data_IF_257502185944
#
_entry.id   IF_257502185944
#
_cell.length_a   1.000
_cell.length_b   1.000
_cell.length_c   1.000
_cell.angle_alpha   90.00
_cell.angle_beta   90.00
_cell.angle_gamma   90.00
#
_symmetry.space_group_name_H-M   'P 1'
#
loop_
_entity.id
_entity.type
_entity.pdbx_description
1 polymer ?
#
# COMPACT_ATOMS: atom_id res chain seq x y z
N UNK A 1 -3.83 -12.54 -13.47
CA UNK A 1 -4.80 -11.83 -13.57
C UNK A 1 -4.58 -11.61 -11.97
N UNK A 2 -4.59 -10.64 -11.16
CA UNK A 2 -4.90 -10.89 -9.39
C UNK A 2 -6.32 -11.43 -9.53
N UNK A 3 -6.08 -12.21 -8.21
CA UNK A 3 -7.34 -13.16 -7.56
C UNK A 3 -8.22 -11.59 -7.06
N UNK A 4 -9.42 -12.27 -7.07
CA UNK A 4 -10.38 -10.97 -6.71
C UNK A 4 -10.34 -10.49 -5.16
N UNK A 5 -10.20 -11.96 -4.23
CA UNK A 5 -10.11 -12.15 -2.88
C UNK A 5 -8.88 -11.29 -2.55
N UNK A 6 -7.75 -11.22 -3.41
CA UNK A 6 -6.68 -10.74 -3.25
C UNK A 6 -6.52 -9.29 -3.16
N UNK A 7 -7.45 -8.71 -4.23
CA UNK A 7 -7.63 -7.44 -4.73
C UNK A 7 -8.28 -6.72 -3.62
N UNK A 8 -9.31 -7.74 -3.11
CA UNK A 8 -10.18 -7.06 -1.64
C UNK A 8 -9.58 -7.01 -1.17
N UNK A 9 -8.83 -7.63 -0.33
CA UNK A 9 -8.01 -7.38 1.01
C UNK A 9 -7.14 -5.95 0.58
N UNK A 10 -6.53 -6.04 -0.65
CA UNK A 10 -5.81 -4.73 -0.90
C UNK A 10 -6.24 -3.54 -0.73
N UNK A 11 -7.64 -3.60 -1.47
CA UNK A 11 -8.39 -2.20 -0.96
C UNK A 11 -8.77 -1.84 0.43
N UNK A 12 -9.20 -3.27 1.32
CA UNK A 12 -9.53 -3.06 2.55
C UNK A 12 -8.79 -2.24 3.05
N UNK A 13 -7.36 -2.37 2.91
CA UNK A 13 -5.65 -2.33 3.80
C UNK A 13 -5.87 -0.42 3.10
N UNK A 14 -6.21 0.33 1.97
CA UNK A 14 -6.09 0.97 1.42
C UNK A 14 -7.24 1.65 1.90
N UNK A 15 -8.16 1.56 2.13
CA UNK A 15 -9.20 2.31 3.16
C UNK A 15 -8.68 2.69 4.59
N UNK A 16 -8.25 1.53 5.09
CA UNK A 16 -7.67 1.48 6.78
C UNK A 16 -6.49 3.02 6.84
N UNK A 17 -5.59 2.88 5.69
CA UNK A 17 -4.59 3.70 5.61
C UNK A 17 -5.08 4.91 5.72
N UNK A 18 -5.90 5.52 4.49
CA UNK A 18 -6.33 6.55 4.03
C UNK A 18 -7.25 7.06 5.33
N UNK A 19 -8.08 5.87 6.33
CA UNK A 19 -8.95 6.89 7.11
C UNK A 19 -7.66 7.02 8.35
N UNK A 20 -6.85 6.94 8.31
CA UNK A 20 -5.64 7.54 9.20
C UNK A 20 -4.82 8.87 8.71
N UNK A 21 -5.47 9.38 7.63
CA UNK A 21 -4.56 10.60 6.45
C UNK A 21 -3.57 10.25 5.80
N UNK A 22 -3.92 9.01 5.45
CA UNK A 22 -2.33 8.64 4.39
C UNK A 22 -2.83 8.47 3.00
N UNK A 23 -2.58 9.26 1.84
CA UNK A 23 -2.39 8.62 0.79
C UNK A 23 -2.09 7.57 0.39
N UNK A 24 -2.69 6.74 -0.75
CA UNK A 24 -2.46 5.38 -1.51
C UNK A 24 -2.88 5.94 -2.82
N UNK A 25 -1.25 5.53 -3.78
CA UNK A 25 -1.91 6.33 -5.11
C UNK A 25 -1.18 4.71 -5.51
N UNK A 26 -2.09 3.36 -6.51
CA UNK A 26 -1.50 2.92 -6.74
C UNK A 26 -1.86 2.64 -8.40
N UNK A 27 -1.21 1.77 -9.16
CA UNK A 27 -1.78 1.41 -10.50
C UNK A 27 -1.55 0.16 -10.89
N UNK A 28 -2.76 -0.48 -11.88
CA UNK A 28 -2.69 -2.02 -12.33
C UNK A 28 -2.54 -2.11 -13.36
N UNK A 29 -2.10 -2.80 -13.96
CA UNK A 29 -1.66 -3.28 -15.86
C UNK A 29 -2.32 -4.52 -15.78
N UNK A 30 -3.14 -4.98 -16.15
CA UNK A 30 -3.65 -6.19 -16.27
C UNK A 30 -3.25 -7.14 -16.97
N UNK A 31 -2.70 -6.53 -18.40
CA UNK A 31 -2.41 -7.16 -19.62
C UNK A 31 -0.31 -7.64 -19.42
N UNK A 32 0.13 -6.93 -18.35
CA UNK A 32 1.49 -7.10 -18.11
C UNK A 32 1.30 -7.83 -16.65
N UNK A 33 0.38 -7.68 -16.16
CA UNK A 33 0.33 -8.32 -14.69
C UNK A 33 1.02 -7.36 -13.50
N UNK A 34 1.24 -6.04 -14.17
CA UNK A 34 1.92 -4.96 -13.18
C UNK A 34 1.23 -4.76 -11.93
N UNK A 35 1.49 -4.19 -10.68
CA UNK A 35 0.95 -3.69 -9.82
C UNK A 35 1.88 -2.53 -9.26
N UNK A 36 1.58 -1.51 -8.85
CA UNK A 36 2.48 -0.83 -8.21
C UNK A 36 1.82 0.06 -6.67
N UNK A 37 2.44 0.09 -5.95
CA UNK A 37 1.42 0.60 -4.79
C UNK A 37 2.27 1.49 -4.25
N UNK A 38 2.47 3.09 -3.22
CA UNK A 38 3.22 4.04 -2.75
C UNK A 38 2.61 4.41 -1.44
N UNK A 39 2.94 4.65 -0.70
CA UNK A 39 2.05 4.95 0.78
C UNK A 39 2.55 6.72 0.94
N UNK A 40 1.56 7.75 1.28
CA UNK A 40 2.38 8.84 2.08
C UNK A 40 1.42 8.77 3.06
N UNK A 41 2.33 8.42 4.38
CA UNK A 41 1.91 8.62 5.70
C UNK A 41 0.96 9.96 6.10
N UNK A 42 1.63 11.15 5.41
CA UNK A 42 1.20 12.38 6.11
C UNK A 42 -0.01 12.95 4.65
N UNK A 43 0.03 12.27 3.79
CA UNK A 43 -0.21 13.06 2.27
C UNK A 43 0.46 12.65 1.03
N UNK A 44 0.14 12.97 0.06
CA UNK A 44 0.41 13.34 -1.09
C UNK A 44 1.79 14.56 -0.89
N UNK A 45 3.15 14.58 -0.82
CA UNK A 45 3.86 15.67 -1.23
C UNK A 45 4.85 15.10 -2.46
N UNK A 46 5.01 15.73 -3.44
CA UNK A 46 6.33 15.45 -4.32
C UNK A 46 7.42 15.35 -4.16
N UNK A 47 7.64 16.28 -3.11
CA UNK A 47 8.81 16.78 -2.57
C UNK A 47 9.64 15.74 -1.78
N UNK A 48 8.38 15.00 -1.16
CA UNK A 48 8.92 14.19 0.08
C UNK A 48 8.72 12.59 -0.52
N UNK A 49 10.17 11.48 -0.17
CA UNK A 49 10.04 10.18 -0.34
C UNK A 49 8.84 9.47 0.03
N UNK A 50 8.20 8.40 -0.28
CA UNK A 50 7.01 8.18 0.14
C UNK A 50 7.51 7.09 1.53
N UNK A 51 6.95 6.95 2.29
CA UNK A 51 7.00 6.04 3.35
C UNK A 51 6.46 4.68 3.13
N UNK A 52 6.33 4.14 1.89
CA UNK A 52 6.27 2.67 1.40
C UNK A 52 5.89 2.81 0.31
N UNK A 53 7.19 2.16 -0.61
CA UNK A 53 6.63 1.91 -1.92
C UNK A 53 6.96 0.39 -2.26
N UNK A 54 6.33 -0.53 -3.11
CA UNK A 54 6.38 -1.55 -3.71
C UNK A 54 5.42 -1.70 -5.21
N UNK A 55 6.34 -2.63 -6.20
CA UNK A 55 5.67 -2.91 -7.09
C UNK A 55 6.06 -4.44 -7.43
N UNK A 56 5.15 -5.20 -8.11
CA UNK A 56 5.15 -6.34 -8.71
C UNK A 56 6.36 -6.09 -10.29
N UNK A 57 6.76 -7.11 -10.29
CA UNK A 57 7.69 -6.86 -11.75
C UNK A 57 7.61 -8.46 -12.39
N UNK A 58 7.90 -8.49 -13.54
CA UNK A 58 7.51 -9.76 -14.47
C UNK A 58 8.69 -10.29 -13.95
N UNK A 59 10.13 -9.58 -13.47
CA UNK A 59 11.68 -10.30 -13.43
C UNK A 59 11.37 -11.08 -11.27
N UNK A 60 10.51 -10.76 -10.36
CA UNK A 60 10.14 -10.95 -9.60
C UNK A 60 9.08 -11.28 -9.00
N UNK A 61 8.78 -12.49 -8.34
CA UNK A 61 7.83 -13.32 -8.23
C UNK A 61 6.71 -12.16 -6.89
N UNK A 62 6.95 -11.59 -7.21
CA UNK A 62 6.46 -10.64 -6.00
C UNK A 62 4.54 -10.42 -6.16
N UNK A 63 4.49 -11.19 -5.43
CA UNK A 63 2.75 -11.13 -5.88
C UNK A 63 2.03 -10.35 -4.75
N UNK A 64 0.80 -9.97 -5.10
CA UNK A 64 -0.24 -8.71 -4.46
C UNK A 64 -0.40 -9.78 -3.00
N UNK A 65 -0.48 -11.13 -2.90
CA UNK A 65 0.02 -10.94 -1.83
C UNK A 65 1.09 -10.85 -0.28
N UNK A 66 1.94 -10.54 -1.00
CA UNK A 66 3.12 -9.93 -0.70
C UNK A 66 3.58 -8.67 -0.19
N UNK A 67 2.65 -7.93 -1.28
CA UNK A 67 2.19 -6.55 -0.90
C UNK A 67 1.46 -6.36 0.07
N UNK A 68 0.18 -7.03 0.09
CA UNK A 68 -1.03 -6.73 1.01
C UNK A 68 -0.30 -7.44 2.53
N UNK A 69 0.49 -8.35 2.69
CA UNK A 69 0.97 -8.40 3.82
C UNK A 69 1.96 -7.38 4.72
N UNK A 70 3.12 -6.90 3.24
CA UNK A 70 3.59 -5.67 3.17
C UNK A 70 2.93 -4.22 3.93
N UNK A 71 1.86 -4.08 3.39
CA UNK A 71 0.64 -3.07 3.85
C UNK A 71 0.34 -3.33 5.50
N UNK A 72 -0.38 -4.71 5.46
CA UNK A 72 -0.32 -4.60 6.67
C UNK A 72 0.53 -4.41 7.80
N UNK A 73 1.43 -4.55 7.60
CA UNK A 73 2.63 -4.48 8.22
C UNK A 73 3.03 -2.76 8.49
N UNK A 74 3.43 -2.32 7.44
CA UNK A 74 3.52 -0.40 7.34
C UNK A 74 1.98 0.25 8.32
N UNK A 75 0.69 -0.87 8.05
CA UNK A 75 -0.34 -0.28 8.59
C UNK A 75 -0.47 0.04 10.15
N UNK A 76 0.17 -1.25 10.90
CA UNK A 76 0.16 -1.33 12.36
C UNK A 76 1.36 -0.70 12.64
N UNK A 77 2.51 -0.04 11.75
CA UNK A 77 3.15 0.65 12.52
C UNK A 77 2.92 2.13 12.35
N UNK A 78 2.20 2.77 11.53
CA UNK A 78 1.41 3.79 11.21
C UNK A 78 0.71 4.10 12.01
N UNK A 79 -0.20 2.63 12.51
CA UNK A 79 -1.41 3.12 13.36
C UNK A 79 -0.66 3.39 15.19
N UNK A 80 0.08 2.43 15.67
CA UNK A 80 1.05 2.61 16.90
C UNK A 80 1.70 4.22 16.53
N UNK A 81 2.47 4.74 15.61
CA UNK A 81 2.76 6.13 15.58
C UNK A 81 1.54 7.26 15.79
N UNK A 82 0.60 6.85 14.82
CA UNK A 82 -0.55 7.69 14.85
C UNK A 82 -1.14 8.37 16.27
N UNK A 83 -1.47 6.82 17.36
CA UNK A 83 -2.12 6.85 18.50
C UNK A 83 -0.76 7.71 19.49
N UNK A 84 0.20 6.78 19.05
CA UNK A 84 1.24 7.63 20.32
C UNK A 84 1.18 9.33 20.07
N UNK A 85 1.68 9.59 19.23
CA UNK A 85 1.52 11.16 18.68
C UNK A 85 0.45 11.52 19.30
N UNK A 86 -0.29 11.77 19.08
CA UNK A 86 -1.71 12.19 19.12
C UNK A 86 -2.32 12.39 20.33
N UNK A 87 -2.02 11.49 21.55
CA UNK A 87 -1.76 11.72 22.97
C UNK A 87 -1.78 12.81 23.69
#
# INVERSE_FOLDING_TARGET
MINKEDFKEFIDIVYELENLGADVIFKYLSNVNMFDVTVYNKGYDYSQKPDFKMKTSEWKLVSIKTINKALHEHYRKYENDFYFKNK
#
